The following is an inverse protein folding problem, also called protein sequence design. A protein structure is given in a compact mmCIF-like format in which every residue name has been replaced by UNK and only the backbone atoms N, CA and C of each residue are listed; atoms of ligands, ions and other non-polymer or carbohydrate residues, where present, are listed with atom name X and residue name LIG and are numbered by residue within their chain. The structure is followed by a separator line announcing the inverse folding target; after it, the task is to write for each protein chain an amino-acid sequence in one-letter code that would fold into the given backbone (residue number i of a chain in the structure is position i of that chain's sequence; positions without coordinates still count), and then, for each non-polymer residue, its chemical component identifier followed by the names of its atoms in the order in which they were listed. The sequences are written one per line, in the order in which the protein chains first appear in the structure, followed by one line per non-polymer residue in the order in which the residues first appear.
data_IF_957936238426
#
_entry.id   IF_957936238426
#
_cell.length_a   1.000
_cell.length_b   1.000
_cell.length_c   1.000
_cell.angle_alpha   90.00
_cell.angle_beta   90.00
_cell.angle_gamma   90.00
#
_symmetry.space_group_name_H-M   'P 1'
#
loop_
_entity.id
_entity.type
_entity.pdbx_description
1 polymer ?
#
# COMPACT_ATOMS: atom_id res chain seq x y z
N UNK A 1 29.87 4.30 -1.79
CA UNK A 1 28.26 4.65 -2.86
C UNK A 1 27.81 3.44 -2.68
N UNK A 2 27.19 3.07 -1.68
CA UNK A 2 26.75 2.04 -1.45
C UNK A 2 25.42 1.50 -2.55
N UNK A 3 25.36 0.91 -3.57
CA UNK A 3 23.73 0.88 -4.61
C UNK A 3 22.59 0.00 -3.45
N UNK A 4 22.52 0.73 -2.51
CA UNK A 4 20.98 0.23 -1.71
C UNK A 4 20.15 0.03 -3.14
N UNK A 5 20.02 -1.38 -3.75
CA UNK A 5 19.28 -2.62 -4.54
C UNK A 5 17.88 -2.13 -4.06
N UNK A 6 17.33 -1.08 -4.62
CA UNK A 6 15.99 -0.33 -3.94
C UNK A 6 15.12 -1.69 -4.96
N UNK A 7 15.02 -2.46 -3.89
CA UNK A 7 13.63 -3.92 -3.96
C UNK A 7 12.50 -2.72 -4.10
N UNK A 8 12.46 -2.55 -5.17
CA UNK A 8 10.38 -1.85 -5.94
C UNK A 8 9.79 -2.88 -5.57
N UNK A 9 9.18 -2.60 -4.36
CA UNK A 9 7.71 -3.55 -4.35
C UNK A 9 6.82 -3.42 -5.57
N UNK A 10 6.33 -5.10 -6.00
CA UNK A 10 5.66 -5.15 -6.70
C UNK A 10 4.33 -5.19 -6.73
N UNK A 11 3.79 -4.07 -7.30
CA UNK A 11 2.31 -4.11 -7.27
C UNK A 11 1.69 -4.77 -8.44
N UNK A 12 1.03 -6.03 -7.79
CA UNK A 12 -0.13 -6.78 -7.75
C UNK A 12 -1.91 -6.05 -8.24
N UNK A 13 -2.34 -7.69 -8.85
CA UNK A 13 -3.59 -7.58 -9.06
C UNK A 13 -4.19 -6.28 -10.34
N UNK A 14 -5.57 -6.28 -10.14
CA UNK A 14 -6.34 -5.48 -10.97
C UNK A 14 -6.00 -3.36 -10.93
N UNK A 15 -5.92 -3.51 -9.68
CA UNK A 15 -5.23 -1.74 -9.74
C UNK A 15 -3.24 -2.03 -9.32
N UNK A 16 -2.64 -1.49 -10.14
CA UNK A 16 -1.78 -0.76 -9.94
C UNK A 16 -1.38 0.87 -9.89
N UNK A 17 -0.27 0.96 -9.30
CA UNK A 17 0.14 2.19 -8.85
C UNK A 17 -0.36 3.34 -10.13
N UNK A 18 -0.13 2.87 -11.79
CA UNK A 18 -0.83 3.71 -12.55
C UNK A 18 -1.96 4.01 -12.79
N UNK A 19 -3.00 3.06 -12.25
CA UNK A 19 -4.40 3.67 -12.14
C UNK A 19 -5.07 4.16 -10.74
N UNK A 20 -3.59 4.71 -10.48
CA UNK A 20 -4.07 6.08 -8.99
C UNK A 20 -3.96 7.09 -9.64
N UNK A 21 -4.67 8.21 -9.25
CA UNK A 21 -4.60 9.73 -9.72
C UNK A 21 -3.43 10.21 -9.04
N UNK A 22 -2.72 11.15 -9.79
CA UNK A 22 -1.35 11.72 -9.34
C UNK A 22 -1.22 12.63 -7.73
N UNK A 23 -2.21 12.54 -6.89
CA UNK A 23 -2.30 12.89 -5.45
C UNK A 23 -2.34 11.54 -5.06
N UNK A 24 -2.87 10.20 -4.91
CA UNK A 24 -3.20 9.01 -4.40
C UNK A 24 -1.74 8.22 -4.28
N UNK A 25 -1.01 8.62 -6.49
CA UNK A 25 -0.19 7.32 -6.58
C UNK A 25 1.05 8.19 -5.59
N UNK A 26 1.51 9.01 -5.44
CA UNK A 26 2.95 9.56 -4.73
C UNK A 26 2.80 8.84 -3.20
N UNK A 27 1.31 9.18 -2.23
CA UNK A 27 1.10 8.67 -1.48
C UNK A 27 1.24 7.22 -1.21
N UNK A 28 0.45 6.33 -2.18
CA UNK A 28 0.62 4.93 -1.78
C UNK A 28 1.50 4.32 -2.44
N UNK A 29 2.51 5.15 -3.32
CA UNK A 29 3.97 4.40 -3.19
C UNK A 29 4.58 4.62 -2.22
N UNK A 30 4.75 5.86 -1.61
CA UNK A 30 5.89 6.23 -0.77
C UNK A 30 5.40 5.30 1.09
N UNK A 31 3.92 5.01 0.68
CA UNK A 31 3.43 4.15 2.35
C UNK A 31 3.78 2.40 1.86
N UNK A 32 4.20 1.96 1.05
CA UNK A 32 4.03 0.42 0.41
C UNK A 32 5.95 0.77 0.03
N UNK A 33 6.69 1.17 0.39
CA UNK A 33 8.59 1.24 0.05
C UNK A 33 8.31 1.13 1.57
N UNK A 34 7.70 2.26 2.40
CA UNK A 34 7.79 2.00 3.48
C UNK A 34 7.60 1.03 4.42
N UNK A 35 6.30 -0.09 4.11
CA UNK A 35 5.64 -1.11 4.78
C UNK A 35 7.43 -2.18 4.61
N UNK A 36 7.90 -2.16 2.94
CA UNK A 36 8.18 -3.07 2.39
C UNK A 36 10.03 -3.12 3.51
N UNK A 37 10.39 -1.63 3.83
CA UNK A 37 11.81 -1.57 4.41
C UNK A 37 11.30 -1.43 5.85
N UNK A 38 9.76 -1.51 6.93
CA UNK A 38 9.91 -2.40 7.79
C UNK A 38 9.70 -3.68 7.59
N UNK A 39 9.00 -4.30 6.96
CA UNK A 39 8.85 -5.66 6.77
C UNK A 39 9.18 -6.44 5.34
N UNK A 40 10.66 -6.96 5.37
CA UNK A 40 11.03 -7.07 4.24
C UNK A 40 10.83 -8.51 4.01
N UNK A 41 9.70 -9.47 4.38
CA UNK A 41 8.82 -10.15 4.40
C UNK A 41 8.12 -10.08 2.68
N UNK A 42 7.22 -8.54 3.06
CA UNK A 42 7.03 -8.11 1.76
C UNK A 42 7.40 -8.19 0.45
N UNK A 43 7.01 -8.22 -0.18
CA UNK A 43 7.28 -8.59 -1.33
C UNK A 43 6.58 -7.84 -3.26
N UNK A 44 4.94 -8.11 -2.54
CA UNK A 44 4.33 -7.69 -2.86
C UNK A 44 3.48 -7.04 -2.78
N UNK A 45 2.48 -5.49 -3.25
CA UNK A 45 1.48 -5.04 -3.10
C UNK A 45 0.71 -5.12 -3.56
N UNK A 46 -0.90 -5.08 -3.24
CA UNK A 46 -2.32 -5.65 -4.47
C UNK A 46 -2.94 -4.45 -3.74
N UNK A 47 -3.63 -3.07 -4.31
CA UNK A 47 -4.26 -2.01 -4.04
C UNK A 47 -5.14 -2.03 -4.44
N UNK A 48 -6.40 -2.32 -3.14
CA UNK A 48 -7.83 -2.35 -3.56
C UNK A 48 -8.65 -1.61 -3.56
N UNK A 49 -8.92 -0.94 -4.82
CA UNK A 49 -9.71 0.17 -5.52
C UNK A 49 -8.54 1.60 -5.71
N UNK A 50 -9.59 1.54 -6.88
CA UNK A 50 -7.95 3.12 -7.42
C UNK A 50 -8.69 4.23 -6.71
N UNK A 51 -9.52 4.54 -5.59
CA UNK A 51 -10.23 5.40 -5.11
C UNK A 51 -10.65 5.17 -3.88
N UNK A 52 -10.00 6.75 -3.13
CA UNK A 52 -10.55 6.74 -1.33
C UNK A 52 -11.90 6.19 -1.42
N UNK A 53 -11.78 5.29 -0.32
CA UNK A 53 -13.10 4.83 0.21
C UNK A 53 -12.99 4.81 1.83
N UNK A 54 -14.31 4.81 2.19
CA UNK A 54 -14.37 4.87 3.72
C UNK A 54 -14.01 3.50 4.37
N UNK A 55 -13.22 3.45 5.41
CA UNK A 55 -12.41 2.22 6.06
C UNK A 55 -14.45 1.48 6.58
N UNK A 56 -14.30 0.16 6.23
CA UNK A 56 -15.26 -0.65 7.03
C UNK A 56 -14.89 -1.10 8.48
N UNK A 57 -13.80 -0.62 8.49
CA UNK A 57 -12.89 -1.72 9.93
C UNK A 57 -13.04 -0.54 11.17
N UNK A 58 -13.33 0.73 10.86
CA UNK A 58 -13.14 2.04 11.91
C UNK A 58 -13.65 2.60 11.21
N UNK A 59 -15.64 2.63 11.47
CA UNK A 59 -16.90 3.37 10.98
C UNK A 59 -16.96 4.25 11.82
N UNK A 60 -15.92 5.03 12.78
CA UNK A 60 -15.72 6.30 13.30
C UNK A 60 -14.53 7.05 12.60
N UNK A 61 -14.04 6.33 11.72
CA UNK A 61 -12.73 7.17 10.66
C UNK A 61 -13.73 7.24 9.78
N UNK A 62 -13.57 8.81 9.38
CA UNK A 62 -14.40 9.52 8.80
C UNK A 62 -13.50 9.67 7.16
N UNK A 63 -12.18 9.54 7.45
CA UNK A 63 -11.12 9.62 6.64
C UNK A 63 -11.10 8.84 5.79
N UNK A 64 -11.13 9.00 3.97
CA UNK A 64 -11.36 8.42 3.63
C UNK A 64 -9.54 7.22 3.29
N UNK A 65 -9.81 6.03 2.78
CA UNK A 65 -8.27 5.20 2.42
C UNK A 65 -8.42 4.51 1.34
N UNK A 66 -6.83 4.02 0.82
CA UNK A 66 -6.53 3.00 0.13
C UNK A 66 -6.59 1.86 1.11
N UNK A 67 -6.71 0.63 0.46
CA UNK A 67 -6.85 -0.53 1.66
C UNK A 67 -5.37 -1.63 0.40
N UNK A 68 -4.41 -1.58 1.27
CA UNK A 68 -3.53 -2.47 0.28
C UNK A 68 -3.25 -3.45 0.65
N UNK A 69 -3.19 -4.59 0.01
CA UNK A 69 -2.94 -5.93 0.60
C UNK A 69 -1.56 -6.06 0.27
N UNK A 70 -0.24 -6.43 1.38
CA UNK A 70 1.02 -6.50 1.27
C UNK A 70 0.55 -8.16 1.70
N UNK A 71 1.79 -8.91 0.05
CA UNK A 71 1.93 -10.01 0.31
C UNK A 71 3.21 -10.45 0.30
N UNK A 72 3.91 -11.93 0.05
CA UNK A 72 5.51 -12.49 0.30
C UNK A 72 5.43 -12.73 -1.35
N UNK A 73 6.72 -13.44 -1.49
CA UNK A 73 6.99 -13.89 -2.98
C UNK A 73 5.80 -14.55 -3.57
N UNK A 74 5.43 -15.54 -2.32
CA UNK A 74 4.48 -16.56 -3.19
C UNK A 74 2.93 -15.99 -2.81
N UNK A 75 2.80 -15.11 -3.51
CA UNK A 75 1.16 -14.29 -3.27
C UNK A 75 0.26 -14.71 -2.16
N UNK A 76 1.31 -15.31 -0.89
CA UNK A 76 0.67 -15.03 0.23
C UNK A 76 0.26 -13.62 0.81
N UNK A 77 -0.96 -13.69 1.71
CA UNK A 77 -1.37 -12.07 2.24
C UNK A 77 -0.51 -12.48 3.81
N UNK A 78 0.27 -11.69 3.94
CA UNK A 78 1.12 -11.09 5.05
C UNK A 78 -0.39 -10.02 6.20
N UNK A 79 -0.77 -8.66 5.59
CA UNK A 79 -0.85 -8.29 6.22
C UNK A 79 -1.99 -6.90 5.18
N UNK A 80 -2.63 -6.08 6.03
CA UNK A 80 -3.28 -5.25 4.73
C UNK A 80 -2.74 -3.62 5.28
N UNK A 81 -2.78 -2.74 5.50
CA UNK A 81 -2.55 -1.42 5.17
C UNK A 81 -3.78 -0.59 4.46
N UNK A 82 -4.16 0.37 5.40
CA UNK A 82 -5.03 1.48 5.02
C UNK A 82 -3.93 3.00 5.33
N UNK A 83 -4.18 3.27 4.55
CA UNK A 83 -3.65 4.42 4.07
C UNK A 83 -4.15 5.43 3.74
N UNK A 84 -4.29 6.49 4.36
CA UNK A 84 -5.05 7.79 3.92
C UNK A 84 -4.32 8.99 2.74
N UNK A 85 -5.12 9.70 2.80
CA UNK A 85 -4.90 11.15 1.76
C UNK A 85 -3.43 11.85 2.52
N UNK A 86 -3.45 11.75 3.57
CA UNK A 86 -2.06 12.43 4.55
C UNK A 86 -0.96 11.66 4.33
N UNK A 87 -1.15 10.31 4.03
CA UNK A 87 -0.22 9.41 3.89
C UNK A 87 0.08 8.40 5.19
N UNK A 88 -0.95 8.92 6.41
CA UNK A 88 -0.55 8.42 7.71
C UNK A 88 -1.47 7.17 7.18
N UNK A 89 -0.92 5.65 7.98
CA UNK A 89 -1.45 4.48 7.65
C UNK A 89 -1.42 3.55 8.60
N UNK A 90 -1.69 3.00 8.57
CA UNK A 90 -1.53 1.17 9.81
C UNK A 90 -2.38 -0.08 8.91
N UNK A 91 -1.33 -0.54 9.40
CA UNK A 91 -1.12 -2.19 9.04
C UNK A 91 -1.97 -3.00 10.17
N UNK A 92 -3.01 -3.66 9.68
CA UNK A 92 -3.75 -4.58 9.92
C UNK A 92 -3.75 -5.99 9.94
#
# INVERSE_FOLDING_TARGET
MQASSRRLIKYVGTVTLDKLDSQSRPVVNAFCEQAEKNNPAIKKAEIKGSRWHQSHDDPNDKKPVISIRFKDENDRRITTGHVHQDGTGKLS
#
